data_IF_140261477323
#
_entry.id   IF_140261477323
#
_cell.length_a   1.000
_cell.length_b   1.000
_cell.length_c   1.000
_cell.angle_alpha   90.00
_cell.angle_beta   90.00
_cell.angle_gamma   90.00
#
_symmetry.space_group_name_H-M   'P 1'
#
loop_
_entity.id
_entity.type
_entity.pdbx_description
1 polymer ?
#
# COMPACT_ATOMS: atom_id res chain seq x y z
N UNK A 1 -9.57 -13.55 -50.55
CA UNK A 1 -8.87 -14.85 -49.20
C UNK A 1 -8.15 -14.79 -48.70
N UNK A 2 -6.89 -14.09 -49.07
CA UNK A 2 -5.54 -14.04 -48.55
C UNK A 2 -5.66 -12.96 -47.37
N UNK A 3 -6.48 -12.31 -47.03
CA UNK A 3 -7.24 -11.52 -45.92
C UNK A 3 -7.34 -11.70 -44.71
N UNK A 4 -7.92 -13.25 -44.31
CA UNK A 4 -8.75 -13.62 -43.23
C UNK A 4 -7.60 -14.23 -42.44
N UNK A 5 -6.17 -14.47 -43.26
CA UNK A 5 -4.98 -14.96 -42.60
C UNK A 5 -4.84 -14.07 -41.34
N UNK A 6 -4.00 -12.81 -42.12
CA UNK A 6 -3.65 -11.73 -40.85
C UNK A 6 -4.74 -11.43 -39.79
N UNK A 7 -5.87 -11.62 -40.11
CA UNK A 7 -6.91 -11.17 -38.97
C UNK A 7 -6.63 -11.70 -37.58
N UNK A 8 -6.74 -13.29 -37.97
CA UNK A 8 -6.58 -14.19 -37.06
C UNK A 8 -5.01 -13.82 -36.12
N UNK A 9 -4.11 -13.89 -36.55
CA UNK A 9 -2.53 -13.37 -36.25
C UNK A 9 -2.69 -11.92 -35.07
N UNK A 10 -3.30 -10.95 -35.82
CA UNK A 10 -4.01 -9.60 -34.85
C UNK A 10 -4.67 -9.76 -33.53
N UNK A 11 -5.54 -10.37 -33.54
CA UNK A 11 -6.21 -11.00 -31.79
C UNK A 11 -5.60 -12.13 -31.43
N UNK A 12 -4.73 -12.84 -31.61
CA UNK A 12 -3.60 -13.50 -31.07
C UNK A 12 -2.85 -12.20 -30.00
N UNK A 13 -2.18 -11.41 -30.64
CA UNK A 13 -1.37 -10.80 -30.19
C UNK A 13 -2.12 -9.51 -29.31
N UNK A 14 -3.08 -9.30 -29.51
CA UNK A 14 -4.02 -8.37 -28.23
C UNK A 14 -4.55 -8.80 -27.26
N UNK A 15 -4.80 -10.35 -27.05
CA UNK A 15 -5.21 -11.14 -25.98
C UNK A 15 -3.72 -11.51 -25.24
N UNK A 16 -2.54 -11.77 -25.59
CA UNK A 16 -1.73 -12.07 -25.04
C UNK A 16 -1.10 -10.64 -24.32
N UNK A 17 -1.11 -9.39 -25.21
CA UNK A 17 -0.92 -8.15 -24.20
C UNK A 17 -1.51 -7.85 -22.73
N UNK A 18 -3.01 -8.31 -23.20
CA UNK A 18 -3.95 -8.03 -22.13
C UNK A 18 -3.67 -9.01 -20.54
N UNK A 19 -2.98 -9.78 -20.82
CA UNK A 19 -3.21 -10.96 -19.74
C UNK A 19 -1.63 -10.36 -18.94
N UNK A 20 -0.87 -9.76 -19.35
CA UNK A 20 0.10 -9.03 -18.48
C UNK A 20 -0.03 -7.71 -17.47
N UNK A 21 -1.68 -7.19 -17.64
CA UNK A 21 -1.85 -6.15 -17.05
C UNK A 21 -1.99 -6.41 -15.81
N UNK A 22 -1.94 -7.34 -15.18
CA UNK A 22 -3.07 -7.32 -14.00
C UNK A 22 -2.57 -7.92 -12.82
N UNK A 23 -1.25 -7.28 -11.91
CA UNK A 23 -0.73 -7.96 -10.90
C UNK A 23 -0.06 -7.05 -9.87
N UNK A 24 -0.48 -5.65 -9.50
CA UNK A 24 -0.17 -4.49 -8.75
C UNK A 24 -0.98 -4.87 -7.11
N UNK A 25 0.10 -5.50 -6.27
CA UNK A 25 -0.46 -5.70 -4.87
C UNK A 25 -0.13 -4.72 -4.66
N UNK A 26 -0.69 -4.70 -3.39
CA UNK A 26 -0.33 -3.73 -1.80
C UNK A 26 0.10 -4.15 -0.77
N UNK A 27 1.31 -3.39 -0.63
CA UNK A 27 2.21 -3.29 0.70
C UNK A 27 1.67 -2.64 1.58
N UNK A 28 0.98 -3.07 2.49
CA UNK A 28 0.74 -2.76 3.83
C UNK A 28 1.76 -2.59 4.91
N UNK A 29 2.24 -1.09 5.37
CA UNK A 29 2.58 -0.74 6.28
C UNK A 29 1.76 -0.16 7.25
N UNK A 30 2.40 -0.44 8.83
CA UNK A 30 1.72 -0.15 10.23
C UNK A 30 2.64 1.52 10.37
N UNK A 31 1.53 2.16 10.62
CA UNK A 31 1.91 3.56 11.25
C UNK A 31 1.90 3.88 12.56
N UNK A 32 2.31 3.50 13.42
CA UNK A 32 2.02 3.43 14.64
C UNK A 32 2.65 4.70 15.63
N UNK A 33 1.51 5.81 16.41
CA UNK A 33 1.78 6.42 17.09
C UNK A 33 0.76 7.48 18.04
N UNK A 34 0.92 8.31 18.21
CA UNK A 34 0.03 8.92 19.29
C UNK A 34 -1.01 9.74 19.23
N UNK A 35 -2.16 8.63 18.27
CA UNK A 35 -3.06 9.81 17.73
C UNK A 35 -4.12 10.32 18.80
N UNK A 36 -4.05 10.24 19.95
CA UNK A 36 -4.67 10.75 21.39
C UNK A 36 -3.86 10.75 22.63
N UNK A 37 -4.28 11.47 23.31
CA UNK A 37 -2.90 11.49 24.55
C UNK A 37 -2.14 12.58 24.89
N UNK A 38 -1.11 12.81 25.59
CA UNK A 38 -0.90 14.30 25.86
C UNK A 38 0.32 14.35 24.78
N UNK A 39 0.57 13.47 23.99
CA UNK A 39 1.50 14.07 22.86
C UNK A 39 0.69 13.82 21.53
N UNK A 40 -0.12 13.98 21.45
CA UNK A 40 -1.46 13.36 20.35
C UNK A 40 -0.86 14.51 18.93
N UNK A 41 -0.26 15.94 19.80
CA UNK A 41 0.16 17.05 18.20
C UNK A 41 1.36 16.39 17.33
N UNK A 42 2.21 15.57 18.38
CA UNK A 42 3.03 14.98 17.17
C UNK A 42 2.87 13.30 16.75
N UNK A 43 2.15 12.81 17.61
CA UNK A 43 1.33 11.61 16.59
C UNK A 43 1.25 12.58 15.44
N UNK A 44 0.22 13.44 15.40
CA UNK A 44 -0.80 13.86 14.31
C UNK A 44 0.04 14.35 12.73
N UNK A 45 1.96 15.02 13.63
CA UNK A 45 2.80 15.47 12.75
C UNK A 45 3.54 14.22 12.02
N UNK A 46 3.75 13.21 12.53
CA UNK A 46 3.86 11.82 12.15
C UNK A 46 2.90 11.06 11.44
N UNK A 47 1.23 11.08 11.78
CA UNK A 47 0.87 10.40 10.59
C UNK A 47 0.65 11.44 9.28
N UNK A 48 0.59 12.66 9.30
CA UNK A 48 0.51 13.07 7.95
C UNK A 48 1.87 13.58 7.34
N UNK A 49 3.27 12.94 7.72
CA UNK A 49 4.03 13.13 7.22
C UNK A 49 3.98 11.64 6.34
N UNK A 50 3.90 10.74 7.36
CA UNK A 50 3.79 9.25 6.53
C UNK A 50 2.33 9.53 5.20
N UNK A 51 1.45 9.69 5.77
CA UNK A 51 0.55 9.84 4.45
C UNK A 51 1.18 10.26 2.99
N UNK A 52 1.90 11.50 3.35
CA UNK A 52 2.17 12.41 2.59
C UNK A 52 3.47 11.84 1.85
N UNK A 53 4.55 10.88 2.60
CA UNK A 53 5.56 10.44 1.91
C UNK A 53 4.74 8.69 1.17
N UNK A 54 3.78 8.54 1.93
CA UNK A 54 3.05 6.95 1.18
C UNK A 54 2.24 7.85 -0.32
N UNK A 55 1.88 8.67 -0.27
CA UNK A 55 1.77 9.21 -1.46
C UNK A 55 1.91 10.13 -2.30
N UNK A 56 3.15 10.64 -2.41
CA UNK A 56 4.27 10.94 -2.98
C UNK A 56 5.19 9.52 -3.65
N UNK A 57 5.18 8.15 -3.11
CA UNK A 57 5.81 6.80 -3.48
C UNK A 57 4.85 6.62 -4.16
N UNK A 58 3.69 6.95 -4.16
CA UNK A 58 2.69 5.68 -4.77
C UNK A 58 2.67 6.17 -6.57
N UNK A 59 2.50 8.23 -6.32
CA UNK A 59 2.76 9.06 -7.47
C UNK A 59 3.29 8.75 -8.72
N UNK A 60 4.56 8.04 -8.00
CA UNK A 60 5.92 7.77 -9.05
C UNK A 60 6.08 6.26 -9.11
N UNK A 61 4.81 5.98 -9.18
CA UNK A 61 4.28 4.05 -9.36
C UNK A 61 4.47 3.33 -7.91
N UNK A 62 4.47 3.33 -6.85
CA UNK A 62 4.91 2.38 -5.59
C UNK A 62 6.28 2.35 -5.72
N UNK A 63 6.50 0.60 -4.98
CA UNK A 63 7.61 0.20 -5.26
C UNK A 63 7.44 -0.80 -5.91
N UNK A 64 8.48 -1.13 -6.64
CA UNK A 64 8.26 -2.11 -7.70
C UNK A 64 6.91 -2.41 -8.24
N UNK A 65 6.33 -1.34 -8.85
CA UNK A 65 4.89 -1.03 -9.22
C UNK A 65 3.95 -1.45 -8.07
N UNK A 66 4.42 -2.02 -7.02
CA UNK A 66 2.97 -1.97 -5.71
C UNK A 66 2.71 -1.39 -4.97
N UNK A 67 1.53 -0.83 -4.62
CA UNK A 67 1.02 0.60 -4.00
C UNK A 67 1.57 0.27 -2.65
N UNK A 68 2.17 1.37 -1.92
CA UNK A 68 1.75 1.56 -0.21
C UNK A 68 0.58 1.59 0.24
N UNK A 69 0.19 0.76 1.23
CA UNK A 69 -1.09 1.35 2.16
C UNK A 69 -0.48 1.44 3.54
N UNK A 70 -0.84 2.79 4.33
CA UNK A 70 -0.42 2.75 5.46
C UNK A 70 -1.91 2.75 6.50
N UNK A 71 -1.23 1.70 7.30
CA UNK A 71 -2.35 1.48 8.57
C UNK A 71 -2.06 1.97 9.65
N UNK A 72 -2.76 3.48 10.31
CA UNK A 72 -2.36 3.48 11.25
C UNK A 72 -3.05 3.24 12.31
N UNK A 73 -2.32 3.04 13.50
CA UNK A 73 -2.60 3.05 14.58
C UNK A 73 -2.11 3.80 15.82
N UNK A 74 -3.25 3.30 17.08
CA UNK A 74 -3.01 4.66 17.99
C UNK A 74 -2.10 4.23 18.87
N UNK A 75 -1.02 4.10 19.56
CA UNK A 75 -0.56 3.51 20.82
C UNK A 75 -0.04 4.77 22.15
N UNK A 76 -1.11 6.05 21.74
CA UNK A 76 -1.23 7.20 22.92
C UNK A 76 -0.03 7.47 23.46
N UNK A 77 1.00 6.98 22.95
CA UNK A 77 2.65 6.90 23.64
C UNK A 77 2.54 6.28 24.89
N UNK A 78 1.69 5.57 25.22
CA UNK A 78 1.75 4.47 26.50
C UNK A 78 2.09 3.13 25.86
N UNK A 79 3.01 2.64 27.24
CA UNK A 79 3.60 1.45 26.71
C UNK A 79 2.59 0.20 26.79
N UNK A 80 1.68 -0.04 28.04
CA UNK A 80 1.06 -1.12 27.67
C UNK A 80 0.09 -1.14 26.17
N UNK A 81 -0.42 -0.03 25.51
CA UNK A 81 -0.98 0.60 24.27
C UNK A 81 -0.33 0.21 22.94
N UNK A 82 1.17 0.32 23.46
CA UNK A 82 2.09 0.44 22.46
C UNK A 82 2.05 -1.84 22.20
N UNK A 83 2.22 -2.11 23.35
CA UNK A 83 2.17 -3.88 23.27
C UNK A 83 1.30 -4.21 22.43
N UNK A 84 0.28 -3.75 23.18
CA UNK A 84 -1.57 -4.13 22.31
C UNK A 84 -1.51 -3.92 20.40
N UNK A 85 -1.00 -2.63 20.61
CA UNK A 85 -0.61 -2.12 18.90
C UNK A 85 0.25 -3.38 18.23
N UNK A 86 1.35 -3.31 18.85
CA UNK A 86 2.09 -4.58 18.34
C UNK A 86 1.61 -5.75 17.90
N UNK A 87 0.78 -6.65 18.99
CA UNK A 87 0.67 -7.74 18.67
C UNK A 87 -0.66 -7.50 17.49
N UNK A 88 -1.32 -6.25 17.72
CA UNK A 88 -2.34 -6.16 16.61
C UNK A 88 -2.16 -6.17 14.91
N UNK A 89 -0.74 -5.71 14.59
CA UNK A 89 0.09 -5.31 13.95
C UNK A 89 0.33 -6.89 13.62
N UNK A 90 0.56 -7.68 14.14
CA UNK A 90 1.04 -8.77 13.67
C UNK A 90 -0.23 -9.83 13.43
N UNK A 91 -1.60 -9.85 13.99
CA UNK A 91 -2.49 -10.40 13.99
C UNK A 91 -3.31 -10.11 13.00
N UNK A 92 -2.92 -8.67 11.83
CA UNK A 92 -3.69 -8.18 11.01
C UNK A 92 -2.67 -8.73 9.81
N UNK A 93 -1.63 -9.23 10.12
CA UNK A 93 -0.75 -9.36 9.16
C UNK A 93 0.17 -8.84 8.28
N UNK A 94 -0.02 -7.29 9.15
CA UNK A 94 0.81 -6.04 8.07
C UNK A 94 3.05 -6.55 8.74
N UNK A 95 3.84 -7.22 7.57
CA UNK A 95 4.45 -7.47 7.89
C UNK A 95 5.80 -6.13 8.32
N UNK A 96 5.51 -4.83 7.81
CA UNK A 96 6.17 -3.51 7.54
C UNK A 96 6.02 -2.21 8.28
#
# INVERSE_FOLDING_TARGET
>A
MKMSKGRALLAGCVALAMSHAALAADIKIAIVGAATGPVAQYGDMQFTGAAQAIKDINAKGGVNGDKLVGVEYDDACDPKQAVAVANKVVNDGIKY
#
